data_IF_064504595097
#
_entry.id   IF_064504595097
#
_cell.length_a   1.000
_cell.length_b   1.000
_cell.length_c   1.000
_cell.angle_alpha   90.00
_cell.angle_beta   90.00
_cell.angle_gamma   90.00
#
_symmetry.space_group_name_H-M   'P 1'
#
loop_
_entity.id
_entity.type
_entity.pdbx_description
1 polymer ?
#
# COMPACT_ATOMS: atom_id res chain seq x y z
N UNK A 1 -3.88 -6.95 -15.97
CA UNK A 1 -2.53 -6.32 -15.89
C UNK A 1 -2.30 -7.47 -16.40
N UNK A 2 -1.07 -7.46 -16.54
CA UNK A 2 0.29 -8.61 -16.90
C UNK A 2 0.96 -9.02 -15.95
N UNK A 3 0.48 -10.86 -16.23
CA UNK A 3 1.18 -11.85 -14.84
C UNK A 3 2.75 -11.58 -14.44
N UNK A 4 3.38 -10.97 -15.30
CA UNK A 4 5.29 -10.67 -15.09
C UNK A 4 5.04 -9.56 -14.09
N UNK A 5 4.47 -8.43 -14.61
CA UNK A 5 4.43 -7.18 -14.17
C UNK A 5 3.24 -7.53 -12.26
N UNK A 6 2.19 -8.33 -12.69
CA UNK A 6 1.81 -8.60 -10.99
C UNK A 6 2.79 -8.99 -10.16
N UNK A 7 3.91 -10.27 -11.13
CA UNK A 7 4.77 -10.83 -9.97
C UNK A 7 5.41 -10.42 -9.34
N UNK A 8 6.00 -9.75 -10.41
CA UNK A 8 7.16 -8.42 -9.72
C UNK A 8 6.86 -7.21 -8.73
N UNK A 9 5.48 -7.17 -8.93
CA UNK A 9 5.20 -5.80 -8.13
C UNK A 9 4.62 -6.44 -6.51
N UNK A 10 3.99 -7.74 -6.90
CA UNK A 10 3.50 -8.21 -5.49
C UNK A 10 4.76 -8.55 -4.52
N UNK A 11 5.91 -9.31 -5.34
CA UNK A 11 7.33 -9.46 -4.84
C UNK A 11 7.69 -8.25 -4.28
N UNK A 12 7.93 -7.56 -4.95
CA UNK A 12 8.53 -5.88 -4.65
C UNK A 12 7.97 -5.47 -3.22
N UNK A 13 6.60 -5.45 -3.32
CA UNK A 13 5.68 -4.95 -2.18
C UNK A 13 6.23 -5.79 -0.93
N UNK A 14 6.04 -6.86 -1.14
CA UNK A 14 6.41 -7.58 -0.20
C UNK A 14 7.63 -7.59 0.50
N UNK A 15 8.39 -7.50 -0.55
CA UNK A 15 10.04 -7.15 0.05
C UNK A 15 9.84 -6.02 1.10
N UNK A 16 9.22 -4.73 0.11
CA UNK A 16 9.70 -3.17 1.01
C UNK A 16 8.73 -3.19 2.06
N UNK A 17 7.43 -3.56 2.30
CA UNK A 17 6.21 -3.41 3.53
C UNK A 17 6.03 -4.85 4.07
N UNK A 18 6.15 -5.69 3.32
CA UNK A 18 5.68 -7.14 4.00
C UNK A 18 4.47 -7.37 4.13
N UNK A 19 3.73 -6.75 2.24
CA UNK A 19 2.25 -7.07 2.27
C UNK A 19 2.01 -7.62 1.01
N UNK A 20 1.92 -9.29 1.38
CA UNK A 20 1.22 -9.96 0.23
C UNK A 20 0.29 -9.64 -0.44
N UNK A 21 0.63 -9.81 -1.48
CA UNK A 21 -0.71 -9.88 -2.53
C UNK A 21 -0.73 -11.38 -3.21
N UNK A 22 -1.82 -12.09 -3.01
CA UNK A 22 -2.40 -13.12 -4.06
C UNK A 22 -3.16 -12.53 -4.97
N UNK A 23 -3.77 -14.41 -5.95
CA UNK A 23 -4.47 -13.85 -7.11
C UNK A 23 -6.15 -13.12 -6.44
N UNK A 24 -6.25 -13.50 -5.46
CA UNK A 24 -7.42 -13.27 -4.49
C UNK A 24 -7.69 -11.54 -4.81
N UNK A 25 -6.33 -10.42 -4.44
CA UNK A 25 -6.40 -9.31 -4.20
C UNK A 25 -5.42 -8.51 -5.65
N UNK A 26 -5.25 -9.40 -6.65
CA UNK A 26 -4.93 -9.03 -7.60
C UNK A 26 -5.27 -7.28 -8.82
N UNK A 27 -6.73 -7.74 -8.26
CA UNK A 27 -7.55 -6.13 -8.46
C UNK A 27 -7.19 -4.77 -7.77
N UNK A 28 -6.79 -5.18 -6.68
CA UNK A 28 -6.23 -4.02 -5.59
C UNK A 28 -5.40 -3.29 -6.18
N UNK A 29 -4.00 -4.43 -6.21
CA UNK A 29 -2.98 -4.16 -6.46
C UNK A 29 -2.56 -3.71 -7.53
N UNK A 30 -3.21 -4.00 -8.88
CA UNK A 30 -3.85 -3.36 -9.90
C UNK A 30 -4.00 -1.89 -9.88
N UNK A 31 -5.41 -1.20 -9.23
CA UNK A 31 -6.01 -0.24 -9.02
C UNK A 31 -5.31 0.86 -8.50
N UNK A 32 -3.71 0.41 -7.08
CA UNK A 32 -2.93 1.39 -6.67
C UNK A 32 -1.78 1.67 -7.69
N UNK A 33 -1.40 0.48 -8.61
CA UNK A 33 -0.70 1.03 -9.96
C UNK A 33 -0.78 1.38 -10.65
N UNK A 34 -2.37 1.58 -10.96
CA UNK A 34 -2.41 2.76 -12.23
C UNK A 34 -2.75 4.03 -11.18
N UNK A 35 -3.16 4.32 -9.86
CA UNK A 35 -3.02 5.18 -8.69
C UNK A 35 -1.25 5.83 -8.79
N UNK A 36 -0.72 4.90 -8.89
CA UNK A 36 1.09 5.30 -8.81
C UNK A 36 1.39 5.67 -10.24
N UNK A 37 0.92 5.13 -11.53
CA UNK A 37 1.33 5.94 -12.77
C UNK A 37 0.84 7.26 -13.05
N UNK A 38 -0.69 7.81 -12.41
CA UNK A 38 -0.96 8.98 -12.51
C UNK A 38 0.07 10.37 -11.36
N UNK A 39 -0.23 9.12 -10.11
CA UNK A 39 0.51 10.26 -8.85
C UNK A 39 2.36 10.52 -9.51
N UNK A 40 2.65 9.59 -10.67
CA UNK A 40 4.05 10.07 -11.24
C UNK A 40 4.40 10.81 -12.78
N UNK A 41 2.92 11.18 -13.22
CA UNK A 41 2.57 11.27 -14.88
C UNK A 41 3.07 9.96 -15.77
N UNK A 42 3.05 8.78 -15.38
CA UNK A 42 3.36 7.71 -16.16
C UNK A 42 2.12 7.39 -16.82
N UNK A 43 2.59 7.18 -18.27
CA UNK A 43 1.30 6.82 -18.78
C UNK A 43 0.54 5.46 -19.40
N UNK A 44 0.97 4.47 -18.49
CA UNK A 44 0.38 3.22 -17.95
C UNK A 44 1.04 2.69 -16.56
N UNK A 45 0.61 1.33 -16.50
CA UNK A 45 1.48 0.77 -15.07
C UNK A 45 2.62 -0.36 -15.95
N UNK A 46 2.26 -0.27 -17.45
CA UNK A 46 3.93 -0.85 -17.81
C UNK A 46 4.78 0.49 -18.17
N UNK A 47 4.33 1.29 -17.81
CA UNK A 47 5.39 2.51 -17.70
C UNK A 47 6.26 2.54 -16.56
N UNK A 48 4.91 2.44 -15.37
CA UNK A 48 5.82 2.09 -14.21
C UNK A 48 6.78 1.01 -13.81
N UNK A 49 6.48 -0.55 -14.26
CA UNK A 49 7.24 -1.17 -14.83
C UNK A 49 8.49 -0.93 -15.40
N UNK A 50 8.68 -0.32 -16.71
CA UNK A 50 9.82 -0.27 -17.09
C UNK A 50 10.58 0.80 -16.32
N UNK A 51 10.47 1.95 -16.06
CA UNK A 51 11.04 2.53 -15.19
C UNK A 51 12.20 2.11 -14.02
N UNK A 52 10.53 1.55 -13.02
CA UNK A 52 11.48 0.37 -11.80
C UNK A 52 12.68 -0.63 -12.62
N UNK A 53 12.70 -1.05 -13.83
CA UNK A 53 13.32 -2.18 -14.43
C UNK A 53 14.69 -1.17 -14.51
N UNK A 54 14.29 0.30 -15.16
CA UNK A 54 15.42 1.14 -15.50
C UNK A 54 16.57 1.84 -13.99
N UNK A 55 15.81 1.50 -13.11
CA UNK A 55 16.50 2.69 -11.64
C UNK A 55 15.70 3.66 -11.77
N UNK A 56 14.41 3.34 -11.15
CA UNK A 56 13.51 4.15 -10.70
C UNK A 56 14.16 5.08 -9.88
N UNK A 57 14.18 6.43 -9.89
CA UNK A 57 14.81 7.48 -8.61
C UNK A 57 13.70 6.97 -7.15
N UNK A 58 14.46 7.15 -5.97
CA UNK A 58 13.70 6.81 -4.72
C UNK A 58 13.13 7.39 -4.38
N UNK A 59 13.11 8.97 -4.79
CA UNK A 59 11.77 9.40 -4.80
C UNK A 59 10.37 8.86 -5.14
N UNK A 60 10.07 8.56 -6.17
CA UNK A 60 9.33 7.90 -6.85
C UNK A 60 8.88 6.65 -6.42
N UNK A 61 10.19 5.64 -6.06
CA UNK A 61 10.01 4.50 -5.48
C UNK A 61 9.30 4.76 -4.14
N UNK A 62 9.34 5.83 -3.38
CA UNK A 62 8.70 6.42 -2.35
C UNK A 62 6.91 6.62 -2.12
N UNK A 63 6.89 7.17 -3.09
CA UNK A 63 5.68 7.73 -4.15
C UNK A 63 5.29 6.03 -4.24
N UNK A 64 5.53 4.99 -4.91
CA UNK A 64 4.69 4.25 -5.16
C UNK A 64 4.34 3.08 -3.85
N UNK A 65 5.52 3.13 -2.82
CA UNK A 65 5.71 2.21 -1.32
C UNK A 65 4.28 2.99 -0.96
N UNK A 66 4.24 4.40 -0.89
CA UNK A 66 3.12 4.89 -0.12
C UNK A 66 1.58 4.71 -0.77
N UNK A 67 1.51 4.90 -1.55
CA UNK A 67 0.24 4.25 -2.45
C UNK A 67 0.24 2.83 -2.37
N UNK A 68 0.84 2.10 -2.53
CA UNK A 68 0.79 0.73 -1.81
C UNK A 68 0.47 0.22 -0.56
N UNK A 69 0.64 1.20 0.57
CA UNK A 69 0.24 0.97 1.82
C UNK A 69 -1.44 1.59 1.88
N UNK A 70 -2.55 1.22 2.77
CA UNK A 70 -4.20 1.48 3.19
C UNK A 70 -3.88 2.26 4.34
N UNK A 71 -3.63 3.20 4.01
CA UNK A 71 -4.14 4.74 5.03
C UNK A 71 -5.00 4.80 5.37
N UNK A 72 -6.32 4.67 5.05
CA UNK A 72 -7.71 4.52 5.61
C UNK A 72 -7.74 4.37 6.67
N UNK A 73 -8.00 5.48 7.67
CA UNK A 73 -7.91 5.18 8.67
C UNK A 73 -9.56 5.70 9.39
N UNK A 74 -10.03 6.22 10.49
CA UNK A 74 -11.32 6.30 10.70
C UNK A 74 -11.27 6.84 12.18
N UNK A 75 -12.07 7.87 12.59
CA UNK A 75 -12.00 8.35 13.91
C UNK A 75 -12.52 7.21 15.29
N UNK A 76 -12.08 6.73 15.90
CA UNK A 76 -12.75 5.58 16.79
C UNK A 76 -13.19 4.31 16.14
N UNK A 77 -12.30 4.08 15.22
CA UNK A 77 -12.90 2.47 14.26
C UNK A 77 -13.31 1.30 15.03
N UNK A 78 -12.54 1.01 15.80
CA UNK A 78 -13.25 0.08 16.83
C UNK A 78 -13.52 1.07 18.41
N UNK A 79 -14.64 1.03 18.17
CA UNK A 79 -15.43 1.74 19.59
C UNK A 79 -14.71 1.22 20.70
N UNK A 80 -15.15 -0.06 21.13
CA UNK A 80 -15.03 -1.25 22.09
C UNK A 80 -13.13 -0.96 22.64
N UNK A 81 -12.27 -1.51 21.68
CA UNK A 81 -10.92 -1.10 21.98
C UNK A 81 -10.60 0.46 23.03
N UNK A 82 -11.36 1.08 21.99
CA UNK A 82 -11.15 2.81 22.91
C UNK A 82 -12.02 2.72 24.48
N UNK A 83 -13.14 2.12 24.34
CA UNK A 83 -14.03 2.11 25.86
C UNK A 83 -13.26 0.89 26.87
N UNK A 84 -12.45 0.11 26.83
CA UNK A 84 -11.49 -0.83 27.38
C UNK A 84 -10.82 0.21 27.88
N UNK A 85 -9.74 0.38 27.39
CA UNK A 85 -8.73 1.83 26.95
C UNK A 85 -9.17 2.86 28.10
N UNK A 86 -10.10 3.28 28.33
CA UNK A 86 -10.83 4.21 28.76
C UNK A 86 -10.76 3.85 30.74
N UNK A 87 -11.63 2.09 29.98
CA UNK A 87 -11.71 1.75 31.83
C UNK A 87 -10.82 1.60 32.67
N UNK A 88 -9.62 1.23 31.91
CA UNK A 88 -8.32 0.50 32.56
C UNK A 88 -7.48 2.22 33.11
N UNK A 89 -7.66 3.04 32.22
CA UNK A 89 -7.16 4.24 32.36
C UNK A 89 -7.85 4.88 33.71
N UNK A 90 -8.58 5.08 33.93
CA UNK A 90 -9.91 5.82 34.83
C UNK A 90 -9.84 4.94 35.88
N UNK A 91 -9.80 3.52 35.90
CA UNK A 91 -9.67 2.74 37.13
C UNK A 91 -8.44 2.75 37.71
N UNK A 92 -7.15 3.39 37.10
CA UNK A 92 -6.16 3.63 37.44
C UNK A 92 -5.94 5.58 38.31
N UNK A 93 -7.04 6.35 38.21
CA UNK A 93 -6.90 7.55 38.24
C UNK A 93 -7.17 8.05 39.67
N UNK A 94 -8.31 6.14 40.34
CA UNK A 94 -8.91 6.63 41.48
C UNK A 94 -10.01 7.33 41.46
#
# INVERSE_FOLDING_TARGET
MNVEIFNYFSKFIEKELGIVYSDFNQFQLQARLEEVAKSLSLPSIEAVYEEVRRGMLESRKQVLLDIATNNETSFFRDKSVFDAIQAILLSDLG
#
